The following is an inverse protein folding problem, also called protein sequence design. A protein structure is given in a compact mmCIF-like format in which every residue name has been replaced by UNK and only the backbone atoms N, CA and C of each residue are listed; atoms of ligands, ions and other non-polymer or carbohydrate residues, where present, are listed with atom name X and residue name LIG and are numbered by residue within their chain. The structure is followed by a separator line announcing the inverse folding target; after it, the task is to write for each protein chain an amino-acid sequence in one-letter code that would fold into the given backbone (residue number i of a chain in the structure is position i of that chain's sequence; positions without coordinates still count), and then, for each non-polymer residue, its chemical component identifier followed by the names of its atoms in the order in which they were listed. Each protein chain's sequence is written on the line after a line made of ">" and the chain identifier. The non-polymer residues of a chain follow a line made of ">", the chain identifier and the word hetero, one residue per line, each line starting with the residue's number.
data_IF_344720504204
#
_entry.id   IF_344720504204
#
_cell.length_a   1.000
_cell.length_b   1.000
_cell.length_c   1.000
_cell.angle_alpha   90.00
_cell.angle_beta   90.00
_cell.angle_gamma   90.00
#
_symmetry.space_group_name_H-M   'P 1'
#
loop_
_entity.id
_entity.type
_entity.pdbx_description
1 polymer ?
#
# COMPACT_ATOMS: atom_id res chain seq x y z
N UNK A 1 10.92 -19.33 -16.92
CA UNK A 1 11.34 -17.85 -16.36
C UNK A 1 10.56 -17.72 -15.06
N UNK A 2 11.07 -17.62 -14.18
CA UNK A 2 10.83 -16.83 -13.00
C UNK A 2 10.62 -15.31 -13.04
N UNK A 3 9.34 -14.59 -12.87
CA UNK A 3 9.75 -13.49 -13.19
C UNK A 3 9.40 -12.85 -11.19
N UNK A 4 10.21 -12.41 -11.24
CA UNK A 4 10.25 -11.96 -10.05
C UNK A 4 9.75 -10.21 -9.49
N UNK A 5 8.70 -9.46 -8.83
CA UNK A 5 8.28 -8.89 -8.72
C UNK A 5 9.24 -7.80 -7.49
N UNK A 6 9.70 -7.15 -7.00
CA UNK A 6 9.99 -5.92 -6.04
C UNK A 6 8.90 -5.08 -5.45
N UNK A 7 8.86 -5.32 -4.31
CA UNK A 7 7.94 -4.45 -3.53
C UNK A 7 8.26 -4.04 -2.21
N UNK A 8 8.38 -2.50 -2.26
CA UNK A 8 9.22 -1.37 -0.62
C UNK A 8 7.98 -1.33 0.04
N UNK A 9 8.18 -1.44 1.07
CA UNK A 9 7.25 -1.73 2.23
C UNK A 9 7.62 -0.69 3.35
N UNK A 10 6.86 0.04 4.24
CA UNK A 10 6.80 0.81 5.10
C UNK A 10 6.70 0.69 6.15
N UNK A 11 6.94 0.90 7.55
CA UNK A 11 5.87 1.60 8.84
C UNK A 11 4.56 2.05 8.10
N UNK A 12 3.91 1.12 8.87
CA UNK A 12 2.52 1.67 8.85
C UNK A 12 2.43 2.94 10.12
N UNK A 13 0.98 3.30 9.66
CA UNK A 13 0.72 4.98 10.27
C UNK A 13 -0.51 4.45 10.03
N UNK A 14 -1.58 5.90 11.24
CA UNK A 14 -2.65 5.13 11.49
C UNK A 14 -3.43 5.22 9.69
N UNK A 15 -3.40 6.33 8.76
CA UNK A 15 -3.79 6.44 7.91
C UNK A 15 -4.06 5.27 6.64
N UNK A 16 -2.89 4.49 7.52
CA UNK A 16 -3.44 3.40 6.84
C UNK A 16 -4.56 1.86 6.80
N UNK A 17 -4.50 2.05 8.52
CA UNK A 17 -6.04 1.58 8.47
C UNK A 17 -6.94 2.27 9.20
N UNK A 18 -6.78 3.36 8.96
CA UNK A 18 -8.27 4.38 9.62
C UNK A 18 -8.35 5.38 8.84
N UNK A 19 -9.74 5.89 8.35
CA UNK A 19 -9.77 7.54 7.77
C UNK A 19 -9.80 8.73 8.27
N UNK A 20 -9.87 9.55 8.13
CA UNK A 20 -9.97 10.82 8.54
C UNK A 20 -11.18 10.93 9.82
N UNK A 21 -11.88 10.15 10.01
CA UNK A 21 -13.21 9.88 11.06
C UNK A 21 -13.28 8.57 11.68
N UNK A 22 -11.86 8.12 11.52
CA UNK A 22 -11.91 6.57 12.40
C UNK A 22 -12.50 6.02 12.12
N UNK A 23 -13.16 5.49 10.79
CA UNK A 23 -13.60 4.53 10.49
C UNK A 23 -12.41 3.59 9.90
N UNK A 24 -12.66 2.02 10.32
CA UNK A 24 -11.41 1.16 9.86
C UNK A 24 -11.05 1.37 8.09
N UNK A 25 -10.46 1.24 7.19
CA UNK A 25 -10.06 0.67 6.04
C UNK A 25 -9.45 -1.08 6.40
N UNK A 26 -10.98 -1.27 6.30
CA UNK A 26 -11.15 -3.06 5.52
C UNK A 26 -9.92 -3.51 4.54
N UNK A 27 -9.60 -4.58 4.17
CA UNK A 27 -8.69 -4.54 3.02
C UNK A 27 -7.29 -4.31 3.04
N UNK A 28 -6.94 -3.63 3.92
CA UNK A 28 -5.03 -3.29 3.82
C UNK A 28 -4.44 -4.37 3.53
N UNK A 29 -3.41 -4.44 2.83
CA UNK A 29 -2.76 -5.64 3.07
C UNK A 29 -1.27 -4.93 4.03
N UNK A 30 -0.87 -5.80 4.85
CA UNK A 30 0.31 -5.68 5.35
C UNK A 30 0.91 -6.93 5.83
N UNK A 31 2.41 -6.62 6.81
CA UNK A 31 3.31 -7.41 6.79
C UNK A 31 3.74 -7.31 8.17
N UNK A 32 4.23 -8.50 8.82
CA UNK A 32 4.65 -8.74 10.30
C UNK A 32 6.37 -8.59 10.71
N UNK A 33 7.14 -8.03 11.13
CA UNK A 33 8.03 -7.83 11.82
C UNK A 33 8.24 -8.48 12.96
N UNK A 34 9.04 -9.67 13.14
CA UNK A 34 9.17 -10.67 14.73
C UNK A 34 10.11 -9.72 15.70
N UNK A 35 10.63 -9.85 16.91
CA UNK A 35 10.96 -9.27 17.75
C UNK A 35 12.65 -9.04 17.23
N UNK A 36 12.78 -10.10 16.27
CA UNK A 36 14.49 -10.04 16.02
C UNK A 36 15.20 -9.13 15.00
N UNK A 37 13.63 -8.40 14.34
CA UNK A 37 13.57 -7.77 12.95
C UNK A 37 13.24 -8.61 11.73
N UNK A 38 13.24 -10.19 11.72
CA UNK A 38 13.14 -10.65 10.44
C UNK A 38 11.56 -10.88 10.08
N UNK A 39 11.56 -10.42 8.92
CA UNK A 39 9.99 -10.42 8.58
C UNK A 39 9.52 -11.35 7.90
N UNK A 40 8.04 -11.73 8.45
CA UNK A 40 7.04 -12.69 8.20
C UNK A 40 6.69 -12.37 6.93
N UNK A 41 7.17 -13.14 5.57
CA UNK A 41 6.79 -13.24 4.21
C UNK A 41 5.34 -13.85 3.65
N UNK A 42 4.84 -14.22 4.72
CA UNK A 42 3.61 -14.16 4.36
C UNK A 42 2.51 -12.72 4.66
N UNK A 43 1.89 -12.43 3.74
CA UNK A 43 0.85 -10.95 4.10
C UNK A 43 -0.08 -11.40 4.66
N UNK A 44 -0.62 -10.39 5.65
CA UNK A 44 -2.39 -10.36 6.14
C UNK A 44 -2.57 -9.04 5.50
N UNK A 45 -4.16 -9.53 5.96
CA UNK A 45 -5.12 -8.20 5.50
C UNK A 45 -5.69 -7.90 6.71
N UNK A 46 -6.39 -6.59 6.78
CA UNK A 46 -6.32 -6.19 7.88
C UNK A 46 -7.95 -5.89 7.73
N UNK A 47 -8.74 -6.89 8.28
CA UNK A 47 -10.08 -7.08 8.63
C UNK A 47 -11.42 -7.11 9.63
N UNK A 48 -12.51 -7.94 9.55
CA UNK A 48 -13.42 -8.08 10.81
C UNK A 48 -12.67 -8.62 11.88
N UNK A 49 -12.20 -9.89 11.20
CA UNK A 49 -11.68 -10.87 12.11
C UNK A 49 -10.30 -10.87 12.19
N UNK A 50 -9.67 -9.88 12.42
CA UNK A 50 -8.68 -9.31 12.80
C UNK A 50 -7.65 -9.44 14.42
N UNK A 51 -6.86 -10.15 14.91
CA UNK A 51 -6.90 -10.26 16.15
C UNK A 51 -6.93 -9.04 16.75
N UNK A 52 -7.05 -7.84 17.31
CA UNK A 52 -7.23 -6.94 17.04
C UNK A 52 -6.09 -6.52 18.78
N UNK A 53 -6.16 -7.43 19.91
CA UNK A 53 -4.83 -6.97 20.55
C UNK A 53 -3.77 -7.56 20.46
N UNK A 54 -3.28 -8.53 19.68
CA UNK A 54 -2.32 -8.50 18.62
C UNK A 54 -1.79 -7.56 17.76
N UNK A 55 -2.88 -7.11 17.01
CA UNK A 55 -2.27 -6.04 15.98
C UNK A 55 -1.67 -4.87 16.55
N UNK A 56 -2.81 -4.52 17.73
CA UNK A 56 -2.33 -3.08 18.36
C UNK A 56 -0.89 -3.44 19.09
N UNK A 57 -0.81 -4.84 19.52
CA UNK A 57 0.35 -4.58 20.34
C UNK A 57 1.79 -4.55 19.26
N UNK A 58 2.14 -4.93 17.81
CA UNK A 58 2.66 -4.87 17.27
C UNK A 58 2.71 -3.57 16.28
N UNK A 59 1.51 -3.02 16.42
CA UNK A 59 1.30 -1.91 15.54
C UNK A 59 2.23 -0.49 16.29
N UNK A 60 2.04 -0.71 17.92
CA UNK A 60 2.39 0.03 18.71
C UNK A 60 4.15 -0.09 19.04
N UNK A 61 4.89 -1.01 18.75
CA UNK A 61 6.15 -1.49 18.45
C UNK A 61 7.07 -1.30 17.41
N UNK A 62 6.36 -0.82 16.38
CA UNK A 62 6.25 -0.50 14.58
C UNK A 62 6.99 -1.85 13.79
N UNK A 63 6.00 -2.67 14.16
CA UNK A 63 6.64 -3.92 13.64
C UNK A 63 5.25 -4.90 12.64
N UNK A 64 4.35 -3.49 12.17
CA UNK A 64 3.72 -3.70 11.38
C UNK A 64 4.11 -2.72 10.03
N UNK A 65 4.30 -3.18 8.80
CA UNK A 65 4.93 -2.88 7.61
C UNK A 65 3.51 -2.96 6.91
N UNK A 66 3.30 -1.70 5.76
CA UNK A 66 2.24 -1.59 4.43
C UNK A 66 3.37 -1.46 2.81
N UNK A 67 2.93 -1.67 1.74
CA UNK A 67 3.51 -1.19 0.93
C UNK A 67 3.41 -0.18 0.75
N UNK A 68 4.50 0.71 0.47
CA UNK A 68 4.64 2.09 -0.27
C UNK A 68 3.45 2.61 -0.86
N UNK A 69 2.86 3.11 -0.94
CA UNK A 69 1.76 3.74 -1.99
C UNK A 69 0.69 3.06 -2.28
N UNK A 70 0.14 1.86 -1.17
CA UNK A 70 -1.01 1.34 -1.29
C UNK A 70 -2.15 2.26 -1.88
N UNK A 71 -2.31 3.21 -0.99
CA UNK A 71 -3.94 3.65 -1.51
C UNK A 71 -3.49 5.61 -2.33
N UNK A 72 -1.98 4.95 -3.40
CA UNK A 72 -2.46 6.24 -4.25
C UNK A 72 -3.30 6.47 -5.27
N UNK A 73 -3.63 7.90 -5.14
CA UNK A 73 -4.88 7.64 -6.41
C UNK A 73 -4.39 7.49 -7.94
N UNK A 74 -4.90 6.32 -8.56
CA UNK A 74 -4.51 6.13 -9.86
C UNK A 74 -5.47 7.36 -10.61
N UNK A 75 -4.18 8.11 -11.18
CA UNK A 75 -4.23 9.61 -11.74
C UNK A 75 -4.76 8.76 -13.78
N UNK A 76 -5.64 8.97 -13.97
CA UNK A 76 -5.64 8.57 -15.45
C UNK A 76 -5.29 9.61 -15.97
N UNK A 77 -3.76 9.67 -16.71
CA UNK A 77 -3.34 10.98 -17.70
C UNK A 77 -4.08 10.57 -19.04
N UNK A 78 -4.81 11.36 -19.18
CA UNK A 78 -5.33 11.26 -20.48
C UNK A 78 -3.99 11.60 -21.93
N UNK A 79 -3.55 10.79 -22.36
CA UNK A 79 -2.95 10.87 -23.54
C UNK A 79 -2.82 12.43 -23.81
N UNK A 80 -2.28 13.18 -24.09
CA UNK A 80 -2.44 14.08 -25.29
C UNK A 80 -2.28 13.82 -26.44
N UNK A 81 -3.31 14.44 -27.19
CA UNK A 81 -3.52 14.26 -28.37
C UNK A 81 -2.60 14.87 -29.27
N UNK A 82 -1.28 14.03 -30.07
CA UNK A 82 -0.25 15.11 -31.19
C UNK A 82 -1.23 15.49 -31.73
N UNK A 83 -1.21 16.98 -32.08
CA UNK A 83 -1.76 17.88 -32.91
C UNK A 83 -0.50 17.74 -34.23
N UNK A 84 -0.80 16.97 -35.17
CA UNK A 84 0.07 17.56 -36.36
C UNK A 84 -0.18 18.49 -37.08
N UNK A 85 0.38 19.32 -37.36
CA UNK A 85 -0.10 20.25 -37.66
C UNK A 85 0.55 19.92 -39.48
N UNK A 86 0.03 19.48 -40.03
CA UNK A 86 0.31 19.54 -41.41
C UNK A 86 0.29 20.93 -42.18
N UNK A 87 1.71 21.93 -42.44
CA UNK A 87 1.49 22.70 -43.32
C UNK A 87 1.81 22.23 -44.81
N UNK A 88 0.40 22.22 -45.12
CA UNK A 88 0.20 22.41 -46.70
C UNK A 88 1.14 23.69 -47.65
N UNK A 89 2.50 23.84 -48.03
CA UNK A 89 3.00 24.12 -48.99
C UNK A 89 2.80 24.24 -50.52
N UNK A 90 1.93 25.21 -50.31
CA UNK A 90 1.15 25.81 -52.04
C UNK A 90 2.72 25.89 -53.18
#
# INVERSE_FOLDING_TARGET
>A
MTTKVIMQLRVATREDFADLYGNKRIGVLYFQQNHDGEMCTQPFYFNENTEIHNFRQLYSTSQIFVPVRIFDEVGILEAEKEITNTTVNQ
#
